data_IF_668576670648
#
_entry.id   IF_668576670648
#
_cell.length_a   1.000
_cell.length_b   1.000
_cell.length_c   1.000
_cell.angle_alpha   90.00
_cell.angle_beta   90.00
_cell.angle_gamma   90.00
#
_symmetry.space_group_name_H-M   'P 1'
#
loop_
_entity.id
_entity.type
_entity.pdbx_description
1 polymer ?
#
# COMPACT_ATOMS: atom_id res chain seq x y z
N UNK A 1 20.40 -11.21 -18.15
CA UNK A 1 19.19 -11.47 -18.50
C UNK A 1 18.55 -12.93 -18.85
N UNK A 2 18.54 -13.23 -17.42
CA UNK A 2 17.86 -14.49 -17.59
C UNK A 2 16.80 -15.11 -16.34
N UNK A 3 16.48 -14.03 -15.58
CA UNK A 3 16.33 -14.59 -14.20
C UNK A 3 14.19 -13.91 -13.83
N UNK A 4 14.24 -13.01 -15.14
CA UNK A 4 12.82 -12.52 -15.25
C UNK A 4 12.31 -13.57 -15.63
N UNK A 5 11.90 -14.48 -16.61
CA UNK A 5 11.37 -15.43 -17.50
C UNK A 5 11.10 -16.62 -16.69
N UNK A 6 11.93 -16.72 -15.48
CA UNK A 6 11.35 -17.57 -15.13
C UNK A 6 10.01 -17.52 -13.47
N UNK A 7 10.48 -16.28 -13.17
CA UNK A 7 9.57 -15.76 -12.26
C UNK A 7 8.09 -15.73 -12.54
N UNK A 8 8.29 -14.59 -13.91
CA UNK A 8 6.97 -14.34 -14.55
C UNK A 8 5.99 -15.89 -14.81
N UNK A 9 6.95 -16.94 -14.66
CA UNK A 9 6.09 -18.64 -15.63
C UNK A 9 5.59 -18.44 -14.17
N UNK A 10 6.40 -18.90 -12.73
CA UNK A 10 6.03 -19.03 -11.76
C UNK A 10 4.87 -17.91 -10.91
N UNK A 11 4.84 -17.02 -11.50
CA UNK A 11 3.58 -16.05 -11.21
C UNK A 11 2.15 -16.10 -11.89
N UNK A 12 2.90 -16.80 -13.08
CA UNK A 12 1.40 -17.30 -13.81
C UNK A 12 0.54 -18.38 -13.41
N UNK A 13 1.69 -19.30 -12.83
CA UNK A 13 1.66 -20.56 -12.61
C UNK A 13 0.31 -19.93 -10.69
N UNK A 14 1.19 -19.53 -10.15
CA UNK A 14 0.43 -19.09 -8.58
C UNK A 14 -0.88 -18.59 -9.10
N UNK A 15 -1.30 -17.63 -10.43
CA UNK A 15 -2.49 -17.08 -10.51
C UNK A 15 -3.07 -17.92 -11.00
N UNK A 16 -3.03 -18.76 -11.63
CA UNK A 16 -3.44 -20.14 -12.04
C UNK A 16 -4.27 -20.83 -11.19
N UNK A 17 -3.37 -21.52 -10.38
CA UNK A 17 -3.52 -22.13 -8.43
C UNK A 17 -4.82 -21.67 -8.16
N UNK A 18 -4.26 -20.14 -7.69
CA UNK A 18 -5.43 -19.28 -7.21
C UNK A 18 -6.83 -19.46 -7.41
N UNK A 19 -6.97 -18.87 -8.60
CA UNK A 19 -7.80 -18.55 -9.34
C UNK A 19 -8.95 -20.25 -9.68
N UNK A 20 -7.94 -21.45 -9.70
CA UNK A 20 -8.81 -22.45 -9.73
C UNK A 20 -9.45 -22.80 -8.40
N UNK A 21 -8.44 -22.83 -6.96
CA UNK A 21 -8.87 -22.77 -5.85
C UNK A 21 -10.58 -21.99 -5.72
N UNK A 22 -10.08 -20.71 -5.96
CA UNK A 22 -11.27 -20.15 -5.89
C UNK A 22 -12.50 -20.03 -6.33
N UNK A 23 -12.26 -20.60 -8.05
CA UNK A 23 -13.60 -21.10 -8.39
C UNK A 23 -13.97 -22.24 -8.52
N UNK A 24 -13.25 -23.54 -7.91
CA UNK A 24 -13.69 -24.81 -7.51
C UNK A 24 -14.43 -24.76 -5.70
N UNK A 25 -13.80 -23.50 -4.66
CA UNK A 25 -14.84 -23.89 -3.25
C UNK A 25 -16.39 -22.78 -3.69
N UNK A 26 -16.86 -24.12 -3.11
CA UNK A 26 -18.57 -23.65 -3.43
C UNK A 26 -18.53 -22.60 -1.73
N UNK A 27 -17.77 -22.31 -0.69
CA UNK A 27 -17.91 -21.61 -0.08
C UNK A 27 -18.17 -20.39 -0.45
N UNK A 28 -16.97 -19.58 -1.69
CA UNK A 28 -17.01 -19.03 -2.04
C UNK A 28 -17.94 -18.70 -3.04
N UNK A 29 -17.77 -19.66 -3.91
CA UNK A 29 -19.38 -19.66 -4.83
C UNK A 29 -20.52 -18.96 -4.06
N UNK A 30 -21.01 -19.08 -3.02
CA UNK A 30 -21.84 -19.21 -2.58
C UNK A 30 -21.85 -17.64 -1.75
N UNK A 31 -21.08 -17.01 -1.09
CA UNK A 31 -20.39 -15.63 -0.75
C UNK A 31 -20.64 -14.84 -2.06
N UNK A 32 -20.04 -15.25 -3.23
CA UNK A 32 -19.94 -14.43 -4.03
C UNK A 32 -21.76 -14.16 -5.27
N UNK A 33 -22.28 -15.40 -4.69
CA UNK A 33 -24.12 -15.25 -4.91
C UNK A 33 -24.77 -14.19 -4.69
N UNK A 34 -24.06 -14.52 -3.08
CA UNK A 34 -24.86 -13.73 -1.80
C UNK A 34 -24.73 -12.24 -2.03
N UNK A 35 -23.42 -11.87 -2.70
CA UNK A 35 -22.93 -10.07 -3.23
C UNK A 35 -23.61 -10.08 -4.17
N UNK A 36 -23.88 -11.19 -5.00
CA UNK A 36 -24.21 -10.83 -6.75
C UNK A 36 -25.91 -10.54 -6.57
N UNK A 37 -26.51 -10.92 -5.17
CA UNK A 37 -28.03 -10.68 -5.08
C UNK A 37 -27.88 -9.31 -4.47
N UNK A 38 -27.40 -9.07 -3.83
CA UNK A 38 -27.47 -7.78 -3.26
C UNK A 38 -26.96 -6.88 -3.54
N UNK A 39 -25.91 -6.54 -4.50
CA UNK A 39 -25.23 -5.57 -5.13
C UNK A 39 -24.91 -6.17 -6.59
N UNK A 40 -25.75 -5.02 -7.60
CA UNK A 40 -25.58 -5.35 -8.70
C UNK A 40 -23.88 -5.86 -9.35
N UNK A 41 -23.07 -6.17 -9.11
CA UNK A 41 -21.67 -6.43 -9.31
C UNK A 41 -21.43 -7.77 -9.64
N UNK A 42 -20.72 -7.55 -10.96
CA UNK A 42 -19.99 -8.57 -12.25
C UNK A 42 -19.50 -9.57 -11.09
N UNK A 43 -19.46 -11.25 -11.06
CA UNK A 43 -18.18 -11.93 -10.32
C UNK A 43 -17.01 -11.29 -11.42
N UNK A 44 -16.55 -11.15 -12.57
CA UNK A 44 -15.59 -10.97 -12.70
C UNK A 44 -14.71 -9.62 -12.55
N UNK A 45 -15.44 -8.75 -11.91
CA UNK A 45 -14.91 -7.66 -11.34
C UNK A 45 -14.77 -7.78 -9.79
N UNK A 46 -15.05 -8.60 -8.92
CA UNK A 46 -14.59 -8.80 -7.73
C UNK A 46 -14.07 -9.86 -7.65
N UNK A 47 -13.68 -11.05 -8.40
CA UNK A 47 -12.22 -11.28 -8.67
C UNK A 47 -11.16 -10.99 -9.28
N UNK A 48 -11.13 -9.80 -9.88
CA UNK A 48 -10.06 -8.83 -10.39
C UNK A 48 -9.67 -7.74 -8.61
N UNK A 49 -10.79 -7.62 -8.31
CA UNK A 49 -10.73 -6.62 -7.29
C UNK A 49 -9.71 -7.75 -5.95
N UNK A 50 -10.31 -8.81 -6.35
CA UNK A 50 -9.65 -9.73 -4.80
C UNK A 50 -8.08 -9.96 -5.21
N UNK A 51 -7.77 -9.87 -6.83
CA UNK A 51 -6.50 -10.39 -7.59
C UNK A 51 -5.66 -9.37 -7.03
N UNK A 52 -6.14 -7.66 -7.03
CA UNK A 52 -5.94 -6.48 -7.06
C UNK A 52 -5.22 -5.86 -5.30
N UNK A 53 -6.11 -6.62 -4.58
CA UNK A 53 -6.12 -6.82 -3.19
C UNK A 53 -5.04 -6.88 -2.77
N UNK A 54 -4.70 -8.52 -3.37
CA UNK A 54 -3.61 -9.44 -2.70
C UNK A 54 -2.45 -8.94 -3.09
N UNK A 55 -2.17 -8.25 -4.44
CA UNK A 55 -0.69 -7.73 -4.70
C UNK A 55 -0.84 -6.14 -3.98
N UNK A 56 -1.43 -5.74 -3.82
CA UNK A 56 -1.62 -5.01 -2.71
C UNK A 56 -1.06 -5.21 -1.69
N UNK A 57 -1.63 -6.54 -0.76
CA UNK A 57 -1.03 -6.34 0.39
C UNK A 57 0.61 -7.31 0.56
N UNK A 58 0.52 -7.96 -0.79
CA UNK A 58 1.85 -8.59 -0.65
C UNK A 58 3.20 -7.47 -1.06
N UNK A 59 2.85 -6.19 -1.47
CA UNK A 59 3.90 -4.75 -2.09
C UNK A 59 3.90 -4.43 -0.49
N UNK A 60 2.32 -4.36 0.18
CA UNK A 60 2.93 -3.48 1.60
C UNK A 60 3.72 -4.59 2.55
N UNK A 61 3.36 -6.00 2.37
CA UNK A 61 4.28 -6.66 3.46
C UNK A 61 6.01 -6.78 3.52
N UNK A 62 6.13 -6.42 2.00
CA UNK A 62 7.72 -5.92 1.33
C UNK A 62 8.49 -4.76 1.93
N UNK A 63 7.71 -4.14 2.06
CA UNK A 63 8.04 -2.44 2.47
C UNK A 63 8.21 -2.56 4.42
N UNK A 64 7.26 -3.62 4.92
CA UNK A 64 7.57 -3.65 6.23
C UNK A 64 8.49 -4.62 6.85
N UNK A 65 8.98 -5.73 6.24
CA UNK A 65 10.32 -6.25 6.02
C UNK A 65 11.57 -5.59 5.98
N UNK A 66 11.74 -4.54 5.02
CA UNK A 66 12.69 -3.81 5.05
C UNK A 66 13.36 -2.50 6.45
N UNK A 67 11.93 -2.27 7.01
CA UNK A 67 11.72 -1.44 7.99
C UNK A 67 12.19 -2.11 9.46
N UNK A 68 12.21 -3.17 9.91
CA UNK A 68 12.37 -4.25 10.70
C UNK A 68 13.90 -4.93 11.31
N UNK A 69 14.36 -5.07 9.86
CA UNK A 69 16.45 -4.94 10.12
C UNK A 69 16.82 -3.52 11.15
N UNK A 70 17.54 -3.75 12.15
CA UNK A 70 18.51 -3.21 11.92
C UNK A 70 18.01 -1.71 13.25
N UNK A 71 17.62 -1.89 14.30
CA UNK A 71 17.51 -0.53 15.34
C UNK A 71 18.84 -0.46 15.96
N UNK A 72 19.87 0.12 15.20
CA UNK A 72 21.24 0.81 16.27
C UNK A 72 20.61 1.72 16.05
N UNK A 73 21.15 2.25 17.56
CA UNK A 73 21.20 4.06 17.31
C UNK A 73 21.62 4.63 16.95
N UNK A 74 21.32 5.74 15.97
CA UNK A 74 21.65 6.79 14.98
C UNK A 74 21.99 7.54 15.82
N UNK A 75 23.31 7.97 15.62
CA UNK A 75 24.08 8.72 16.38
C UNK A 75 24.01 10.31 15.53
N UNK A 76 23.05 11.21 16.34
CA UNK A 76 22.64 12.72 15.77
C UNK A 76 23.87 12.95 14.26
N UNK A 77 23.16 12.39 13.65
CA UNK A 77 23.90 12.98 12.29
C UNK A 77 23.72 14.43 11.83
N UNK A 78 24.38 15.45 11.99
CA UNK A 78 24.35 16.83 11.58
C UNK A 78 24.00 17.10 10.89
N UNK A 79 22.93 18.37 10.37
CA UNK A 79 22.13 19.14 9.32
C UNK A 79 22.90 18.62 8.57
N UNK A 80 22.66 17.61 7.13
CA UNK A 80 22.46 17.47 5.91
C UNK A 80 21.49 18.49 5.32
N UNK A 81 21.38 19.57 4.75
CA UNK A 81 21.09 19.85 4.07
C UNK A 81 20.06 18.97 2.88
N UNK A 82 18.80 19.23 2.58
CA UNK A 82 17.87 18.18 1.77
C UNK A 82 18.85 18.11 0.56
N UNK A 83 18.65 17.54 0.25
CA UNK A 83 19.18 16.80 -1.21
C UNK A 83 18.43 17.17 -1.83
N UNK A 84 18.63 17.83 -3.10
CA UNK A 84 17.70 18.08 -3.83
C UNK A 84 16.93 17.33 -4.86
N UNK A 85 16.68 15.95 -4.19
CA UNK A 85 15.23 15.05 -4.71
C UNK A 85 14.41 15.41 -5.39
N UNK A 86 13.66 15.35 -5.92
CA UNK A 86 12.64 15.71 -6.53
C UNK A 86 11.26 15.15 -5.91
N UNK A 87 10.30 15.67 -4.76
CA UNK A 87 9.66 15.30 -4.30
C UNK A 87 7.85 15.33 -4.81
N UNK A 88 6.93 13.86 -4.74
CA UNK A 88 6.08 13.75 -5.88
C UNK A 88 5.48 13.38 -4.61
N UNK A 89 3.86 14.27 -4.75
CA UNK A 89 2.22 13.53 -4.14
C UNK A 89 1.85 13.16 -5.58
N UNK A 90 0.94 12.46 -4.97
CA UNK A 90 0.00 12.54 -6.47
C UNK A 90 0.45 12.16 -7.50
N UNK A 91 2.44 11.59 -7.95
CA UNK A 91 2.55 11.50 -9.01
C UNK A 91 2.63 13.16 -9.41
N UNK A 92 2.67 14.54 -9.05
CA UNK A 92 2.77 15.66 -9.26
C UNK A 92 4.19 15.78 -8.11
N UNK A 93 5.33 16.17 -9.12
CA UNK A 93 6.67 17.51 -8.18
C UNK A 93 5.87 18.44 -7.55
N UNK A 94 6.35 18.29 -6.41
CA UNK A 94 6.82 19.44 -5.64
C UNK A 94 6.85 20.79 -5.77
N UNK A 95 6.22 21.43 -5.24
CA UNK A 95 7.06 23.21 -5.47
C UNK A 95 7.57 23.37 -4.45
N UNK A 96 8.68 24.30 -4.42
CA UNK A 96 9.91 24.95 -3.33
C UNK A 96 8.82 24.80 -2.30
N UNK A 97 8.24 25.73 -2.50
CA UNK A 97 6.55 26.34 -1.48
C UNK A 97 6.26 24.95 -0.23
N UNK A 98 5.72 23.98 -1.04
CA UNK A 98 5.02 23.03 -0.60
C UNK A 98 5.91 22.51 0.17
N UNK A 99 7.17 22.13 -0.10
CA UNK A 99 8.03 21.77 0.86
C UNK A 99 8.87 22.07 1.74
N UNK A 100 8.85 23.82 1.74
CA UNK A 100 9.22 24.43 2.95
C UNK A 100 7.76 24.61 4.00
N UNK A 101 6.31 24.31 3.24
CA UNK A 101 5.19 24.28 4.28
C UNK A 101 5.07 23.03 4.94
N UNK A 102 5.75 22.10 4.23
CA UNK A 102 5.45 20.51 4.95
C UNK A 102 6.83 20.17 5.96
N UNK A 103 7.86 21.11 5.85
CA UNK A 103 9.08 21.39 6.72
C UNK A 103 8.49 22.20 7.82
N UNK A 104 7.66 22.99 7.50
CA UNK A 104 7.10 24.10 8.74
C UNK A 104 5.82 23.42 9.41
N UNK A 105 5.07 22.27 8.64
CA UNK A 105 3.92 22.00 9.21
C UNK A 105 4.28 20.80 10.17
N UNK A 106 5.30 20.31 9.41
CA UNK A 106 5.90 18.79 10.60
C UNK A 106 6.54 19.60 12.16
N UNK A 107 7.06 20.37 12.01
CA UNK A 107 7.58 21.11 13.16
C UNK A 107 6.68 21.86 13.70
N UNK A 108 5.68 22.19 13.64
CA UNK A 108 4.95 23.44 14.16
C UNK A 108 3.62 22.78 14.27
N UNK A 109 2.93 21.75 13.60
CA UNK A 109 1.61 21.11 13.87
C UNK A 109 1.38 19.73 15.11
N UNK A 110 0.67 20.09 15.96
CA UNK A 110 0.94 19.75 17.33
C UNK A 110 -0.65 18.32 16.74
N UNK A 111 -0.48 17.19 16.38
CA UNK A 111 -1.43 16.36 16.17
C UNK A 111 -2.08 15.92 17.29
N UNK A 112 -2.05 16.55 18.53
CA UNK A 112 -2.71 16.03 19.59
C UNK A 112 -3.74 16.82 20.33
N UNK A 113 -3.33 18.12 20.12
CA UNK A 113 -3.75 19.57 20.35
C UNK A 113 -4.85 19.41 19.31
N UNK A 114 -4.94 19.33 18.20
CA UNK A 114 -5.81 19.38 16.72
C UNK A 114 -6.27 18.35 16.88
N UNK A 115 -6.17 17.00 17.42
CA UNK A 115 -7.12 15.71 17.33
C UNK A 115 -8.10 16.37 18.87
N UNK A 116 -7.59 16.29 19.52
CA UNK A 116 -8.67 17.04 21.30
C UNK A 116 -9.09 18.06 20.53
N UNK A 117 -9.12 19.43 19.72
CA UNK A 117 -9.89 20.53 19.42
C UNK A 117 -11.15 19.85 18.54
N UNK A 118 -10.70 18.85 17.69
CA UNK A 118 -11.76 18.04 16.68
C UNK A 118 -12.65 17.13 17.57
N UNK A 119 -12.46 16.73 18.82
CA UNK A 119 -13.20 15.15 19.54
C UNK A 119 -12.71 14.22 18.38
N UNK A 120 -11.42 14.51 18.25
CA UNK A 120 -11.55 12.82 17.62
C UNK A 120 -10.69 11.27 18.42
N UNK A 121 -10.09 12.43 19.33
CA UNK A 121 -9.52 11.96 20.58
C UNK A 121 -9.71 12.71 22.06
N UNK A 122 -10.46 12.08 22.83
CA UNK A 122 -10.73 12.69 24.35
C UNK A 122 -9.76 13.03 25.10
#
# INVERSE_FOLDING_TARGET
MNDSQGSDRDFERLSKAITEAVMSSEKVKRIVADIQKKEKICPQSFMVLVLKMQVLTESLELEVQEDVADKKPLKKRGRKKASEQPQYIDGRKLTKKEIEFEEFSRTSFDAESWLKKNRLIF
#
